data_IF_751580308653
#
_entry.id   IF_751580308653
#
_cell.length_a   1.000
_cell.length_b   1.000
_cell.length_c   1.000
_cell.angle_alpha   90.00
_cell.angle_beta   90.00
_cell.angle_gamma   90.00
#
_symmetry.space_group_name_H-M   'P 1'
#
loop_
_entity.id
_entity.type
_entity.pdbx_description
1 polymer ?
#
# COMPACT_ATOMS: atom_id res chain seq x y z
N UNK A 1 -16.69 28.66 22.99
CA UNK A 1 -17.09 29.48 21.28
C UNK A 1 -15.81 28.95 20.91
N UNK A 2 -15.31 28.35 20.11
CA UNK A 2 -14.32 27.95 19.17
C UNK A 2 -14.45 29.11 18.00
N UNK A 3 -13.91 30.40 17.91
CA UNK A 3 -14.23 31.73 17.19
C UNK A 3 -14.02 30.60 15.42
N UNK A 4 -14.82 30.41 14.74
CA UNK A 4 -14.61 30.09 13.53
C UNK A 4 -14.04 31.32 13.08
N UNK A 5 -12.30 30.76 12.51
CA UNK A 5 -11.60 31.72 11.88
C UNK A 5 -11.52 31.31 10.27
N UNK A 6 -12.53 32.24 9.65
CA UNK A 6 -12.20 31.63 7.80
C UNK A 6 -11.41 31.85 7.21
N UNK A 7 -10.42 32.26 7.78
CA UNK A 7 -8.92 32.54 7.27
C UNK A 7 -7.31 31.69 7.67
N UNK A 8 -8.23 30.20 8.15
CA UNK A 8 -7.34 29.39 8.88
C UNK A 8 -6.72 28.61 7.77
N UNK A 9 -5.25 28.85 7.41
CA UNK A 9 -4.50 28.15 6.26
C UNK A 9 -5.05 26.71 6.07
N UNK A 10 -5.31 26.30 4.46
CA UNK A 10 -5.56 25.31 4.29
C UNK A 10 -4.26 24.27 4.42
N UNK A 11 -3.29 24.86 4.60
CA UNK A 11 -1.91 24.50 5.07
C UNK A 11 -1.85 23.63 5.79
N UNK A 12 -2.82 23.39 6.90
CA UNK A 12 -2.91 22.38 8.18
C UNK A 12 -4.41 22.07 8.70
N UNK A 13 -4.74 21.87 6.96
CA UNK A 13 -5.92 20.88 6.90
C UNK A 13 -5.54 19.65 6.83
N UNK A 14 -5.65 18.81 7.70
CA UNK A 14 -5.22 17.31 7.60
C UNK A 14 -5.05 16.02 6.64
N UNK A 15 -6.27 16.21 5.89
CA UNK A 15 -6.35 15.27 4.83
C UNK A 15 -5.41 16.00 3.74
N UNK A 16 -5.04 17.35 3.33
CA UNK A 16 -3.82 17.51 2.54
C UNK A 16 -3.03 17.17 3.02
N UNK A 17 -2.09 17.26 4.12
CA UNK A 17 -1.19 17.18 5.20
C UNK A 17 -1.27 15.66 4.86
N UNK A 18 -1.80 14.42 5.09
CA UNK A 18 -1.65 13.20 5.13
C UNK A 18 -1.58 12.71 3.50
N UNK A 19 -1.87 13.71 2.77
CA UNK A 19 -1.92 13.08 1.60
C UNK A 19 -0.69 14.23 0.11
N UNK A 20 -0.13 14.97 1.32
CA UNK A 20 1.56 15.28 0.88
C UNK A 20 2.47 14.71 1.27
N UNK A 21 2.02 14.06 2.78
CA UNK A 21 2.94 13.07 3.33
C UNK A 21 3.18 11.60 2.57
N UNK A 22 1.95 11.41 2.18
CA UNK A 22 2.12 10.06 1.66
C UNK A 22 2.81 10.27 0.16
N UNK A 23 2.05 10.96 -0.69
CA UNK A 23 2.75 11.01 -1.69
C UNK A 23 4.57 11.76 -2.00
N UNK A 24 4.97 12.38 -1.09
CA UNK A 24 6.54 12.72 -0.99
C UNK A 24 7.01 11.32 -0.21
N UNK A 25 6.91 10.64 0.98
CA UNK A 25 7.25 9.52 0.70
C UNK A 25 7.44 8.28 0.38
N UNK A 26 6.20 7.95 -0.58
CA UNK A 26 5.62 6.52 -1.75
C UNK A 26 7.00 7.19 -2.43
N UNK A 27 6.91 8.96 -3.01
CA UNK A 27 8.21 8.90 -4.09
C UNK A 27 9.49 8.04 -3.81
N UNK A 28 10.31 8.38 -3.00
CA UNK A 28 11.33 7.88 -2.48
C UNK A 28 11.89 6.17 -2.19
N UNK A 29 9.95 5.83 -1.97
CA UNK A 29 10.07 4.00 -2.15
C UNK A 29 9.60 3.74 -3.44
N UNK A 30 8.81 4.58 -4.08
CA UNK A 30 8.77 3.82 -5.87
C UNK A 30 10.07 3.87 -6.51
N UNK A 31 11.07 4.35 -6.35
CA UNK A 31 12.35 4.54 -7.23
C UNK A 31 13.00 2.72 -7.13
N UNK A 32 12.47 2.14 -5.48
CA UNK A 32 13.20 0.74 -5.72
C UNK A 32 12.59 -0.47 -6.24
N UNK A 33 11.01 -0.16 -6.12
CA UNK A 33 10.28 -0.98 -6.73
C UNK A 33 10.05 -1.27 -8.58
N UNK A 34 10.52 0.44 -9.05
CA UNK A 34 9.85 0.37 -10.47
C UNK A 34 11.83 0.23 -10.68
N UNK A 35 12.54 0.99 -10.50
CA UNK A 35 13.80 0.41 -11.14
C UNK A 35 14.65 -1.10 -11.39
N UNK A 36 13.72 -1.92 -9.72
CA UNK A 36 14.54 -3.71 -9.66
C UNK A 36 13.66 -3.82 -10.45
N UNK A 37 12.55 -3.90 -10.40
CA UNK A 37 11.05 -4.71 -10.94
C UNK A 37 10.07 -4.04 -11.81
N UNK A 38 10.63 -2.80 -12.51
CA UNK A 38 9.52 -2.24 -13.42
C UNK A 38 8.23 -2.02 -13.14
N UNK A 39 7.90 -2.24 -11.45
CA UNK A 39 6.66 -2.04 -10.94
C UNK A 39 6.29 -0.50 -10.71
N UNK A 40 5.02 -0.80 -11.08
CA UNK A 40 3.71 0.95 -10.73
C UNK A 40 3.36 0.72 -9.12
N UNK A 41 3.12 1.96 -8.68
CA UNK A 41 2.93 1.82 -7.47
C UNK A 41 1.48 1.25 -7.17
N UNK A 42 0.60 1.13 -7.98
CA UNK A 42 -0.34 0.23 -8.39
C UNK A 42 -0.20 -1.47 -8.01
N UNK A 43 0.95 -1.66 -8.36
CA UNK A 43 0.90 -2.99 -8.37
C UNK A 43 1.64 -3.19 -7.48
N UNK A 44 2.62 -2.36 -6.68
CA UNK A 44 3.48 -2.52 -5.41
C UNK A 44 2.47 -2.47 -3.94
N UNK A 45 1.25 -1.70 -4.81
CA UNK A 45 0.01 -1.81 -3.23
C UNK A 45 -0.79 -3.31 -3.65
N UNK A 46 -0.84 -3.84 -4.80
CA UNK A 46 -1.98 -5.48 -4.93
C UNK A 46 -0.56 -6.72 -4.46
N UNK A 47 0.86 -6.18 -4.43
CA UNK A 47 1.56 -7.40 -3.83
C UNK A 47 1.92 -7.13 -2.67
N UNK A 48 1.60 -6.20 -2.35
CA UNK A 48 1.85 -5.85 -0.49
C UNK A 48 0.95 -6.42 -0.14
N UNK A 49 -0.46 -5.97 -0.20
CA UNK A 49 -1.72 -6.90 0.25
C UNK A 49 -1.27 -8.34 -0.02
N UNK A 50 -1.11 -8.55 -1.13
CA UNK A 50 -1.26 -10.36 -1.23
C UNK A 50 0.06 -11.18 -0.09
N UNK A 51 1.12 -10.14 -0.14
CA UNK A 51 2.37 -10.74 0.76
C UNK A 51 2.36 -10.72 2.17
N UNK A 52 1.69 -9.60 2.61
CA UNK A 52 1.31 -9.62 3.91
C UNK A 52 -0.08 -9.70 4.53
N UNK A 53 -1.10 -10.42 3.41
CA UNK A 53 -2.12 -10.75 4.37
C UNK A 53 -2.26 -12.21 3.61
N UNK A 54 -1.49 -12.71 2.54
CA UNK A 54 -2.01 -14.06 1.91
C UNK A 54 -2.90 -13.72 0.86
N UNK A 55 -2.99 -15.07 0.51
CA UNK A 55 -3.77 -15.32 -0.78
C UNK A 55 -5.61 -14.30 -0.74
N UNK A 56 -5.81 -13.84 -1.80
CA UNK A 56 -6.82 -13.23 -1.48
C UNK A 56 -7.71 -13.00 -3.05
N UNK A 57 -9.17 -12.47 -3.17
CA UNK A 57 -9.64 -12.00 -3.63
C UNK A 57 -9.27 -10.62 -4.77
N UNK A 58 -9.61 -10.64 -5.95
CA UNK A 58 -9.61 -8.67 -6.23
C UNK A 58 -10.55 -7.94 -5.49
N UNK A 59 -11.21 -8.27 -5.22
CA UNK A 59 -12.94 -7.67 -4.34
C UNK A 59 -11.83 -7.13 -3.10
N UNK A 60 -11.34 -8.42 -2.34
CA UNK A 60 -10.98 -7.48 -1.11
C UNK A 60 -9.54 -7.01 -1.05
N UNK A 61 -8.67 -7.12 -2.19
CA UNK A 61 -7.57 -6.21 -2.44
C UNK A 61 -8.15 -5.27 -3.19
N UNK A 62 -9.03 -5.05 -3.60
CA UNK A 62 -9.90 -3.15 -4.04
C UNK A 62 -10.55 -2.57 -2.63
N UNK A 63 -10.92 -3.51 -1.48
CA UNK A 63 -11.34 -3.16 -0.25
C UNK A 63 -10.53 -2.70 0.73
N UNK A 64 -9.38 -3.91 0.51
CA UNK A 64 -8.46 -3.05 1.75
C UNK A 64 -7.27 -2.18 1.35
N UNK A 65 -7.07 -1.89 -0.09
CA UNK A 65 -6.03 -0.88 -0.95
C UNK A 65 -6.89 0.42 -0.78
N UNK A 66 -8.12 -0.17 -0.51
CA UNK A 66 -8.82 1.52 -1.40
C UNK A 66 -9.03 1.47 -2.52
N UNK A 67 -8.60 0.97 -3.56
CA UNK A 67 -8.57 1.00 -4.80
C UNK A 67 -9.99 0.82 -5.75
N UNK A 68 -9.93 1.57 -6.63
CA UNK A 68 -10.64 1.50 -7.70
C UNK A 68 -10.49 -0.16 -8.52
N UNK A 69 -11.75 -0.62 -9.04
CA UNK A 69 -11.71 -2.59 -9.60
C UNK A 69 -11.02 -2.24 -11.36
N UNK A 70 -11.05 -1.09 -11.51
CA UNK A 70 -10.11 -1.27 -12.68
C UNK A 70 -8.66 -1.05 -12.77
N UNK A 71 -8.23 -0.06 -11.66
CA UNK A 71 -6.70 -0.15 -10.69
C UNK A 71 -6.13 -1.37 -10.38
N UNK A 72 -7.08 -2.06 -10.01
CA UNK A 72 -6.56 -3.56 -9.50
C UNK A 72 -6.55 -4.55 -10.40
N UNK A 73 -7.50 -4.31 -11.45
CA UNK A 73 -7.45 -5.52 -12.61
C UNK A 73 -6.78 -5.15 -13.74
N UNK A 74 -6.27 -3.63 -13.43
CA UNK A 74 -4.44 -4.01 -14.65
C UNK A 74 -3.48 -3.90 -13.81
N UNK A 75 -3.42 -4.02 -12.73
CA UNK A 75 -2.29 -4.55 -11.64
C UNK A 75 -2.01 -5.38 -11.57
N UNK A 76 -2.97 -6.67 -10.99
CA UNK A 76 -3.18 -7.75 -11.54
C UNK A 76 -2.63 -8.57 -12.62
N UNK A 77 -3.12 -7.85 -13.81
CA UNK A 77 -2.96 -8.53 -15.15
C UNK A 77 -1.53 -8.24 -15.66
N UNK A 78 -0.77 -6.78 -15.12
CA UNK A 78 0.60 -6.59 -15.01
C UNK A 78 1.44 -7.68 -14.20
N UNK A 79 0.85 -7.55 -13.00
CA UNK A 79 1.65 -8.71 -11.77
C UNK A 79 1.74 -10.10 -12.75
N UNK A 80 0.77 -10.65 -13.24
CA UNK A 80 0.81 -11.83 -13.86
C UNK A 80 1.53 -12.01 -15.13
N UNK A 81 1.79 -11.01 -16.12
CA UNK A 81 2.46 -10.63 -17.53
C UNK A 81 3.88 -10.67 -16.73
N UNK A 82 4.35 -10.46 -15.62
CA UNK A 82 5.86 -10.15 -14.99
C UNK A 82 5.69 -11.77 -14.40
N UNK A 83 5.21 -12.90 -13.89
CA UNK A 83 5.34 -13.87 -13.06
C UNK A 83 5.28 -13.81 -12.05
N UNK A 84 4.81 -12.72 -11.16
CA UNK A 84 5.04 -12.66 -9.65
C UNK A 84 3.25 -12.81 -9.12
N UNK A 85 2.57 -13.06 -9.74
CA UNK A 85 1.00 -13.37 -9.39
C UNK A 85 0.80 -14.20 -10.42
N UNK A 86 -0.28 -15.46 -9.89
CA UNK A 86 -0.89 -16.10 -10.25
C UNK A 86 -2.46 -16.26 -9.63
N UNK A 87 -3.29 -17.04 -10.92
CA UNK A 87 -4.66 -17.24 -10.43
C UNK A 87 -4.95 -18.70 -10.05
N UNK A 88 -5.92 -18.57 -8.88
CA UNK A 88 -6.31 -19.92 -8.44
C UNK A 88 -7.35 -19.86 -8.60
N UNK A 89 -8.55 -21.14 -9.15
CA UNK A 89 -9.61 -21.12 -8.66
C UNK A 89 -9.85 -21.72 -8.00
N UNK A 90 -11.04 -21.17 -7.46
CA UNK A 90 -11.80 -21.57 -5.71
C UNK A 90 -12.87 -22.66 -6.19
N UNK A 91 -11.75 -24.20 -5.77
CA UNK A 91 -13.04 -25.00 -5.71
C UNK A 91 -14.73 -25.04 -5.32
N UNK A 92 -15.28 -24.06 -4.60
CA UNK A 92 -16.46 -24.13 -4.13
C UNK A 92 -17.11 -22.83 -5.07
N UNK A 93 -16.40 -22.09 -5.71
CA UNK A 93 -17.19 -21.15 -7.00
C UNK A 93 -16.11 -21.07 -8.01
N UNK A 94 -16.74 -21.51 -9.36
CA UNK A 94 -15.64 -21.05 -10.32
C UNK A 94 -15.96 -19.94 -10.96
N UNK A 95 -17.00 -18.69 -10.53
CA UNK A 95 -16.72 -17.73 -10.77
C UNK A 95 -15.43 -16.63 -9.63
N UNK A 96 -15.17 -17.20 -8.44
CA UNK A 96 -14.43 -16.40 -7.82
C UNK A 96 -13.09 -16.86 -8.18
N UNK A 97 -11.99 -15.87 -8.02
CA UNK A 97 -10.38 -16.33 -8.63
C UNK A 97 -9.77 -16.04 -7.49
N UNK A 98 -9.25 -16.96 -6.91
CA UNK A 98 -7.70 -16.87 -5.89
C UNK A 98 -6.56 -15.40 -6.76
N UNK A 99 -6.08 -14.63 -5.77
CA UNK A 99 -5.12 -14.25 -6.39
C UNK A 99 -3.61 -14.68 -5.59
N UNK A 100 -2.68 -15.18 -5.73
CA UNK A 100 -1.49 -15.50 -5.26
C UNK A 100 -0.12 -15.27 -5.69
N UNK A 101 1.05 -14.77 -5.00
CA UNK A 101 1.91 -14.62 -5.51
C UNK A 101 2.89 -15.80 -5.63
N UNK A 102 3.45 -15.97 -6.70
CA UNK A 102 4.28 -16.68 -7.35
C UNK A 102 5.54 -17.18 -6.49
N UNK A 103 6.04 -18.05 -6.27
CA UNK A 103 7.89 -18.08 -5.59
C UNK A 103 8.64 -17.09 -5.94
N UNK A 104 8.41 -16.71 -7.07
CA UNK A 104 9.32 -15.31 -7.82
C UNK A 104 8.62 -13.99 -7.33
N UNK A 105 7.32 -14.08 -7.12
CA UNK A 105 6.40 -13.07 -6.58
C UNK A 105 6.64 -12.80 -5.30
N UNK A 106 7.04 -13.49 -4.19
CA UNK A 106 6.87 -14.07 -2.58
C UNK A 106 8.91 -13.59 -2.62
N UNK A 107 10.02 -13.79 -4.02
CA UNK A 107 10.92 -13.50 -3.40
C UNK A 107 10.97 -11.67 -3.77
N UNK A 108 10.53 -11.32 -4.52
CA UNK A 108 10.55 -9.81 -5.27
C UNK A 108 10.09 -9.03 -3.60
N UNK A 109 8.92 -9.60 -2.99
CA UNK A 109 8.46 -8.79 -2.24
C UNK A 109 8.87 -8.95 -0.67
N UNK A 110 9.96 -10.10 -0.53
CA UNK A 110 10.84 -10.14 0.44
C UNK A 110 11.96 -9.17 0.14
N UNK A 111 12.48 -8.85 -1.01
CA UNK A 111 13.77 -7.92 -1.16
C UNK A 111 12.90 -6.71 -1.16
N UNK A 112 11.75 -6.52 -1.30
CA UNK A 112 10.86 -5.24 -1.25
C UNK A 112 10.76 -4.81 0.11
N UNK A 113 10.80 -6.17 0.81
CA UNK A 113 10.29 -5.87 2.26
C UNK A 113 11.59 -5.47 3.02
N UNK A 114 12.28 -5.39 2.46
CA UNK A 114 13.78 -5.40 3.32
C UNK A 114 14.23 -3.86 3.16
N UNK A 115 13.94 -3.57 1.59
CA UNK A 115 14.16 -2.18 1.56
C UNK A 115 12.96 -0.96 2.25
N UNK A 116 12.14 -1.92 2.55
CA UNK A 116 11.06 -0.68 3.02
C UNK A 116 11.20 -0.98 4.74
N UNK A 117 11.76 -1.85 5.21
CA UNK A 117 12.09 -1.67 6.78
C UNK A 117 13.00 -0.40 6.69
N UNK A 118 14.24 -0.52 5.89
CA UNK A 118 15.74 -0.08 6.09
C UNK A 118 15.01 1.40 6.06
N UNK A 119 13.81 1.70 5.13
CA UNK A 119 13.10 3.22 4.98
C UNK A 119 12.63 3.85 5.96
N UNK A 120 11.77 2.78 6.52
CA UNK A 120 11.03 3.09 8.08
C UNK A 120 11.80 2.94 9.35
N UNK A 121 13.02 2.50 8.95
CA UNK A 121 13.84 2.86 9.95
C UNK A 121 14.74 4.35 9.70
N UNK A 122 14.62 4.75 8.83
CA UNK A 122 15.27 5.99 8.65
C UNK A 122 13.95 7.12 8.73
N UNK A 123 12.84 6.93 8.81
CA UNK A 123 11.50 7.56 9.29
C UNK A 123 12.11 8.05 10.50
N UNK A 124 12.17 6.53 11.46
CA UNK A 124 12.17 6.63 12.71
C UNK A 124 12.83 7.39 13.46
N UNK A 125 14.71 7.55 12.70
CA UNK A 125 15.42 7.96 13.14
C UNK A 125 15.16 9.67 13.17
N UNK A 126 14.58 10.38 11.92
CA UNK A 126 14.27 11.29 11.87
C UNK A 126 13.28 12.08 12.76
N UNK A 127 11.96 10.89 13.00
CA UNK A 127 11.03 11.78 14.06
C UNK A 127 11.50 11.44 15.12
N UNK A 128 12.45 10.17 16.01
CA UNK A 128 12.11 10.03 16.71
C UNK A 128 11.43 8.61 17.48
N UNK A 129 11.89 7.69 17.99
CA UNK A 129 11.28 6.69 18.38
C UNK A 129 9.73 6.63 19.07
N UNK A 130 9.65 7.90 19.85
CA UNK A 130 8.32 8.13 20.11
C UNK A 130 7.27 8.42 19.54
N UNK A 131 7.70 9.53 18.63
CA UNK A 131 7.14 10.42 17.38
C UNK A 131 5.98 9.78 16.42
N UNK A 132 7.59 8.47 15.91
CA UNK A 132 7.37 7.47 14.85
C UNK A 132 6.42 6.62 15.09
N UNK A 133 6.27 5.61 16.73
CA UNK A 133 5.17 4.98 17.29
C UNK A 133 3.65 5.92 17.33
N UNK A 134 3.90 6.90 17.66
CA UNK A 134 2.71 7.58 18.08
C UNK A 134 1.82 8.04 16.60
N UNK A 135 3.08 8.02 15.83
CA UNK A 135 2.17 8.50 14.19
C UNK A 135 1.76 7.27 13.33
N UNK A 136 2.32 6.05 13.86
CA UNK A 136 1.82 4.88 13.45
C UNK A 136 1.12 4.48 13.92
N UNK A 137 0.48 4.49 15.11
CA UNK A 137 -0.57 4.00 15.92
C UNK A 137 -1.76 4.98 15.55
N UNK A 138 -1.30 6.96 15.70
CA UNK A 138 -2.95 7.77 15.04
C UNK A 138 -2.90 6.99 13.66
N UNK A 139 -2.52 7.09 12.84
CA UNK A 139 -2.74 6.73 11.42
C UNK A 139 -3.65 5.49 11.11
N UNK A 140 -3.36 4.85 11.96
CA UNK A 140 -4.29 2.98 12.52
C UNK A 140 -5.51 3.42 12.72
N UNK A 141 -5.83 4.52 13.67
CA UNK A 141 -6.85 4.41 13.88
C UNK A 141 -7.41 5.38 13.42
N UNK A 142 -7.17 6.17 12.47
CA UNK A 142 -7.42 7.10 11.59
C UNK A 142 -7.86 5.95 10.30
N UNK A 143 -7.28 5.27 10.06
CA UNK A 143 -7.40 4.39 8.59
C UNK A 143 -9.27 3.34 9.35
N UNK A 144 -8.80 2.99 11.01
CA UNK A 144 -9.97 2.35 11.19
C UNK A 144 -11.82 3.00 11.64
N UNK A 145 -11.34 4.42 11.54
CA UNK A 145 -12.66 5.49 11.34
C UNK A 145 -12.87 5.16 10.45
N UNK A 146 -12.88 4.76 9.12
CA UNK A 146 -13.13 4.86 7.75
C UNK A 146 -13.41 3.62 7.19
N UNK A 147 -13.32 2.66 7.80
CA UNK A 147 -13.15 0.85 7.20
C UNK A 147 -15.05 0.63 7.95
#
# INVERSE_FOLDING_TARGET
>A
MTQDNPDAPLSDFLPFLLFQAAELSSRNFQHHYQSRYGMLRTEWRVMFHLGSTGDQTAKQICNRASLHKTKVSRAVKALEEKRFLKRDTISTDRRSEQLCLTKQGKAVFADLTHVATDFDQRLEQSLGTQEHERLVATLQKLIALHQ
#
